data_IF_768564689590
#
_entry.id   IF_768564689590
#
_cell.length_a   1.000
_cell.length_b   1.000
_cell.length_c   1.000
_cell.angle_alpha   90.00
_cell.angle_beta   90.00
_cell.angle_gamma   90.00
#
_symmetry.space_group_name_H-M   'P 1'
#
loop_
_entity.id
_entity.type
_entity.pdbx_description
1 polymer ?
#
# COMPACT_ATOMS: atom_id res chain seq x y z
N UNK A 1 -14.74 -14.78 10.69
CA UNK A 1 -16.04 -15.57 9.78
C UNK A 1 -15.91 -16.50 8.84
N UNK A 2 -15.83 -17.20 8.47
CA UNK A 2 -15.43 -18.25 6.86
C UNK A 2 -16.33 -17.48 6.09
N UNK A 3 -16.00 -16.68 4.81
CA UNK A 3 -16.62 -16.33 4.29
C UNK A 3 -17.57 -17.34 3.24
N UNK A 4 -19.18 -17.81 3.53
CA UNK A 4 -19.64 -18.64 3.30
C UNK A 4 -20.32 -18.31 1.63
N UNK A 5 -21.17 -19.36 1.00
CA UNK A 5 -20.89 -19.31 -0.24
C UNK A 5 -22.01 -18.29 -0.83
N UNK A 6 -22.37 -17.78 -1.77
CA UNK A 6 -22.94 -16.64 -2.19
C UNK A 6 -24.73 -16.74 -2.00
N UNK A 7 -24.81 -18.24 -2.64
CA UNK A 7 -25.80 -18.48 -1.23
C UNK A 7 -26.36 -18.51 0.18
N UNK A 8 -25.32 -18.60 0.60
CA UNK A 8 -25.50 -19.01 2.12
C UNK A 8 -25.69 -17.41 2.70
N UNK A 9 -25.17 -16.56 2.14
CA UNK A 9 -24.94 -14.64 2.47
C UNK A 9 -25.97 -14.04 1.61
N UNK A 10 -27.30 -14.74 0.99
CA UNK A 10 -28.52 -14.00 0.55
C UNK A 10 -29.06 -14.76 1.14
N UNK A 11 -29.51 -15.91 1.73
CA UNK A 11 -30.14 -16.82 2.94
C UNK A 11 -30.01 -16.16 4.04
N UNK A 12 -28.72 -15.67 4.64
CA UNK A 12 -28.71 -14.75 6.02
C UNK A 12 -29.27 -13.17 5.79
N UNK A 13 -28.96 -12.33 4.40
CA UNK A 13 -29.76 -11.61 4.52
C UNK A 13 -31.06 -11.27 4.54
N UNK A 14 -31.91 -12.50 3.77
CA UNK A 14 -33.20 -12.26 3.51
C UNK A 14 -33.52 -13.22 4.68
N UNK A 15 -33.28 -13.89 5.78
CA UNK A 15 -33.53 -14.17 7.02
C UNK A 15 -33.30 -12.58 8.04
N UNK A 16 -32.59 -12.30 8.16
CA UNK A 16 -31.84 -11.34 8.74
C UNK A 16 -33.30 -10.12 8.57
N UNK A 17 -33.47 -9.89 6.91
CA UNK A 17 -34.46 -8.74 6.93
C UNK A 17 -35.58 -8.83 7.37
N UNK A 18 -36.51 -10.25 7.78
CA UNK A 18 -37.94 -10.63 7.86
C UNK A 18 -38.07 -11.19 9.72
N UNK A 19 -36.66 -11.19 10.03
CA UNK A 19 -36.42 -11.85 11.58
C UNK A 19 -35.76 -10.70 12.65
N UNK A 20 -36.54 -9.71 13.43
CA UNK A 20 -35.84 -8.35 13.81
C UNK A 20 -35.02 -9.14 14.87
N UNK A 21 -34.77 -11.03 15.59
CA UNK A 21 -33.66 -11.35 16.39
C UNK A 21 -33.12 -12.12 15.89
N UNK A 22 -33.11 -11.93 15.03
CA UNK A 22 -31.88 -12.36 13.71
C UNK A 22 -30.52 -12.33 14.32
N UNK A 23 -29.50 -13.14 14.85
CA UNK A 23 -28.43 -12.54 15.23
C UNK A 23 -27.30 -12.21 13.77
N UNK A 24 -27.70 -12.62 12.78
CA UNK A 24 -26.92 -11.62 11.68
C UNK A 24 -27.43 -10.30 11.23
N UNK A 25 -28.43 -9.74 12.56
CA UNK A 25 -29.14 -8.68 12.61
C UNK A 25 -28.19 -7.77 13.25
N UNK A 26 -27.30 -6.73 12.97
CA UNK A 26 -26.99 -5.69 13.93
C UNK A 26 -27.31 -3.88 13.94
N UNK A 27 -27.54 -3.37 14.98
CA UNK A 27 -28.32 -2.19 15.51
C UNK A 27 -27.29 -1.39 16.21
N UNK A 28 -26.63 -0.53 15.28
CA UNK A 28 -26.17 0.58 15.72
C UNK A 28 -25.86 2.24 15.59
N UNK A 29 -25.88 2.76 16.45
CA UNK A 29 -25.98 4.35 16.53
C UNK A 29 -25.19 4.75 15.44
N UNK A 30 -25.41 5.85 14.13
CA UNK A 30 -24.52 6.58 13.33
C UNK A 30 -23.77 7.29 14.04
N UNK A 31 -23.46 7.45 15.77
CA UNK A 31 -22.46 8.10 16.06
C UNK A 31 -21.54 7.56 16.16
N UNK A 32 -21.68 5.89 16.61
CA UNK A 32 -20.39 4.68 16.51
C UNK A 32 -19.06 4.99 15.75
N UNK A 33 -20.07 5.55 14.17
CA UNK A 33 -18.70 5.55 13.15
C UNK A 33 -18.16 6.70 13.27
N UNK A 34 -18.63 7.84 13.89
CA UNK A 34 -18.10 8.91 14.27
C UNK A 34 -16.38 8.73 14.73
N UNK A 35 -16.16 7.71 15.35
CA UNK A 35 -14.69 7.26 16.18
C UNK A 35 -13.80 6.67 15.47
N UNK A 36 -14.79 6.32 13.55
CA UNK A 36 -13.50 5.44 12.65
C UNK A 36 -13.34 6.96 11.94
N UNK A 37 -11.77 6.73 11.54
CA UNK A 37 -11.51 8.07 10.28
C UNK A 37 -12.34 7.64 9.04
N UNK A 38 -12.91 8.91 8.48
CA UNK A 38 -13.50 9.04 7.39
C UNK A 38 -15.31 8.48 7.66
N UNK A 39 -15.29 8.64 8.95
CA UNK A 39 -16.85 7.83 9.63
C UNK A 39 -17.25 6.54 8.36
N UNK A 40 -16.66 5.62 8.21
CA UNK A 40 -16.79 4.40 7.58
C UNK A 40 -17.57 3.70 8.20
N UNK A 41 -18.77 3.20 7.35
CA UNK A 41 -19.81 2.09 7.83
C UNK A 41 -19.34 0.46 7.88
N UNK A 42 -19.08 0.23 8.94
CA UNK A 42 -18.51 -1.22 8.88
C UNK A 42 -19.55 -2.46 9.40
N UNK A 43 -19.42 -3.30 8.67
CA UNK A 43 -20.46 -4.45 8.90
C UNK A 43 -20.59 -5.05 10.16
N UNK A 44 -19.18 -5.02 10.50
CA UNK A 44 -18.91 -6.01 12.30
C UNK A 44 -18.07 -5.26 12.78
N UNK A 45 -18.39 -4.20 14.19
CA UNK A 45 -17.99 -3.55 14.81
C UNK A 45 -17.81 -3.95 16.37
N UNK A 46 -16.88 -4.40 16.90
CA UNK A 46 -17.33 -4.79 18.17
C UNK A 46 -16.81 -3.61 19.05
N UNK A 47 -17.34 -3.43 20.20
CA UNK A 47 -16.82 -2.45 21.07
C UNK A 47 -15.32 -2.24 21.25
N UNK A 48 -14.63 -3.63 21.72
CA UNK A 48 -13.34 -3.43 21.29
C UNK A 48 -12.49 -3.01 20.24
N UNK A 49 -13.22 -2.99 19.10
CA UNK A 49 -12.63 -2.68 18.07
C UNK A 49 -12.52 -1.09 18.00
N UNK A 50 -14.28 -0.74 18.01
CA UNK A 50 -14.00 0.87 18.17
C UNK A 50 -13.23 1.46 19.16
N UNK A 51 -12.80 1.00 20.26
CA UNK A 51 -12.16 1.57 21.59
C UNK A 51 -10.72 1.86 20.55
N UNK A 52 -10.37 0.95 19.78
CA UNK A 52 -8.35 0.78 19.51
C UNK A 52 -8.65 1.71 18.58
N UNK A 53 -9.73 2.87 18.07
CA UNK A 53 -9.49 3.59 17.31
C UNK A 53 -9.71 5.22 18.61
N UNK A 54 -10.44 4.97 19.12
CA UNK A 54 -10.17 6.03 20.19
C UNK A 54 -8.99 6.01 20.60
N UNK A 55 -8.28 5.16 21.56
CA UNK A 55 -7.47 5.07 22.83
C UNK A 55 -5.86 4.91 22.24
N UNK A 56 -5.82 4.16 20.45
CA UNK A 56 -4.61 4.17 20.46
C UNK A 56 -3.99 5.07 19.61
N UNK A 57 -3.08 4.99 19.36
CA UNK A 57 -1.67 6.42 18.71
C UNK A 57 -2.39 5.63 17.48
N UNK A 58 -2.25 6.87 16.78
CA UNK A 58 -2.81 7.00 14.68
C UNK A 58 -1.29 6.53 14.38
N UNK A 59 -0.98 5.77 13.74
CA UNK A 59 0.24 5.54 12.60
C UNK A 59 0.35 6.80 11.82
N UNK A 60 -0.57 7.75 11.27
CA UNK A 60 -0.38 8.94 11.26
C UNK A 60 0.38 9.97 12.03
N UNK A 61 0.25 9.70 13.19
CA UNK A 61 0.74 10.66 14.22
C UNK A 61 2.52 10.45 14.16
N UNK A 62 2.96 9.42 13.81
CA UNK A 62 4.11 9.31 14.00
C UNK A 62 5.28 8.89 12.44
N UNK A 63 3.89 8.81 11.24
CA UNK A 63 4.36 8.17 10.30
C UNK A 63 3.85 8.89 8.75
N UNK A 64 4.33 9.66 8.13
CA UNK A 64 3.97 9.74 7.00
C UNK A 64 3.27 8.54 6.24
N UNK A 65 2.62 8.60 5.21
CA UNK A 65 2.09 7.58 4.68
C UNK A 65 2.14 8.01 2.62
N UNK A 66 2.94 7.54 1.82
CA UNK A 66 3.16 8.23 0.81
C UNK A 66 2.86 7.32 -0.60
N UNK A 67 1.89 7.71 -1.78
CA UNK A 67 2.33 7.11 -2.52
C UNK A 67 3.44 7.46 -3.69
N UNK A 68 3.84 6.60 -4.29
CA UNK A 68 4.66 6.43 -5.34
C UNK A 68 4.58 7.04 -6.40
N UNK A 69 5.64 6.58 -7.64
CA UNK A 69 5.43 6.77 -8.98
C UNK A 69 3.90 6.03 -9.67
N UNK A 70 3.93 6.68 -10.78
CA UNK A 70 3.35 6.36 -11.22
C UNK A 70 3.89 6.41 -12.77
N UNK A 71 4.52 5.47 -14.13
CA UNK A 71 5.37 5.70 -14.65
C UNK A 71 4.13 5.96 -15.84
N UNK A 72 3.34 6.04 -16.04
CA UNK A 72 2.10 5.96 -17.48
C UNK A 72 2.38 4.57 -17.97
N UNK A 73 3.31 3.57 -18.39
CA UNK A 73 3.44 2.55 -18.64
C UNK A 73 4.56 1.75 -18.30
N UNK A 74 4.23 0.91 -17.19
CA UNK A 74 5.20 0.22 -16.59
C UNK A 74 6.02 -1.13 -17.95
N UNK A 75 5.52 -1.23 -18.25
CA UNK A 75 6.10 -2.01 -19.50
C UNK A 75 7.28 -1.43 -20.15
N UNK A 76 7.32 0.15 -20.21
CA UNK A 76 8.28 0.47 -20.87
C UNK A 76 9.58 1.16 -19.77
N UNK A 77 9.53 1.39 -18.70
CA UNK A 77 10.18 1.65 -17.66
C UNK A 77 10.50 0.83 -16.50
N UNK A 78 10.05 -0.38 -16.38
CA UNK A 78 9.94 -1.29 -15.14
C UNK A 78 10.47 -2.36 -15.85
N UNK A 79 11.43 -2.88 -14.85
CA UNK A 79 12.08 -4.53 -15.64
C UNK A 79 12.30 -4.81 -14.14
N UNK A 80 12.19 -6.83 -14.38
CA UNK A 80 13.17 -7.41 -13.27
C UNK A 80 14.54 -7.49 -13.33
N UNK A 81 15.16 -7.14 -12.00
CA UNK A 81 16.55 -7.41 -12.13
C UNK A 81 17.62 -7.68 -12.71
N UNK A 82 16.83 -9.28 -13.04
CA UNK A 82 17.49 -9.73 -14.28
C UNK A 82 18.01 -9.31 -15.51
N UNK A 83 16.40 -8.46 -16.08
CA UNK A 83 16.08 -8.54 -17.65
C UNK A 83 17.20 -7.44 -18.23
N UNK A 84 18.03 -6.75 -16.76
CA UNK A 84 19.10 -5.51 -17.09
C UNK A 84 20.31 -5.91 -17.06
N UNK A 85 21.22 -5.24 -17.77
CA UNK A 85 22.76 -5.27 -16.69
C UNK A 85 23.07 -4.81 -15.81
N UNK A 86 23.53 -5.50 -14.66
CA UNK A 86 24.14 -5.37 -13.45
C UNK A 86 24.44 -4.12 -12.86
N UNK A 87 25.89 -4.07 -14.39
CA UNK A 87 26.52 -2.83 -14.25
C UNK A 87 25.76 -1.62 -14.61
N UNK A 88 24.30 -2.10 -14.62
CA UNK A 88 23.23 -0.84 -14.93
C UNK A 88 22.67 -0.39 -13.87
N UNK A 89 22.48 -1.08 -12.91
CA UNK A 89 21.54 -0.74 -11.89
C UNK A 89 22.66 0.11 -10.23
N UNK A 90 21.85 1.22 -10.05
CA UNK A 90 22.62 1.90 -9.40
C UNK A 90 22.90 1.06 -7.71
N UNK A 91 23.48 1.40 -7.25
CA UNK A 91 24.54 1.04 -5.76
C UNK A 91 24.61 2.34 -4.88
N UNK A 92 24.95 1.92 -3.44
CA UNK A 92 25.84 3.27 -2.68
C UNK A 92 26.79 3.55 -3.32
N UNK A 93 27.92 2.68 -4.07
CA UNK A 93 28.92 3.33 -4.74
C UNK A 93 28.90 3.93 -6.26
N UNK A 94 27.97 3.77 -6.57
CA UNK A 94 27.76 3.90 -7.90
C UNK A 94 25.78 4.85 -8.15
N UNK A 95 25.57 5.67 -7.48
CA UNK A 95 24.11 6.45 -7.66
C UNK A 95 23.61 6.59 -9.10
N UNK A 96 24.65 6.93 -9.79
CA UNK A 96 24.18 7.74 -11.12
C UNK A 96 23.82 7.12 -11.69
N UNK A 97 23.73 5.35 -12.17
CA UNK A 97 23.28 4.49 -12.40
C UNK A 97 21.34 4.57 -13.29
N UNK A 98 21.26 4.64 -14.04
CA UNK A 98 20.15 4.53 -15.04
C UNK A 98 18.76 4.00 -13.91
N UNK A 99 19.51 2.42 -14.25
CA UNK A 99 18.34 1.64 -13.05
C UNK A 99 18.22 2.27 -11.84
N UNK A 100 17.39 2.07 -11.08
CA UNK A 100 17.11 2.20 -9.17
C UNK A 100 16.03 0.52 -8.80
N UNK A 101 16.90 0.52 -7.47
CA UNK A 101 15.65 -0.66 -7.04
C UNK A 101 14.36 0.06 -7.04
N UNK A 102 13.75 -1.03 -7.35
CA UNK A 102 12.34 -0.71 -6.99
C UNK A 102 10.65 -1.40 -6.64
N UNK A 103 10.11 -0.53 -5.17
CA UNK A 103 9.54 -1.19 -4.78
C UNK A 103 8.00 -1.21 -5.81
N UNK A 104 7.19 -2.18 -6.34
CA UNK A 104 6.43 -1.97 -7.04
C UNK A 104 5.14 -2.25 -6.56
N UNK A 105 4.93 -2.85 -5.03
CA UNK A 105 3.97 -3.19 -4.64
C UNK A 105 3.52 -4.88 -5.02
N UNK A 106 2.67 -5.04 -4.70
CA UNK A 106 2.26 -6.76 -5.14
C UNK A 106 3.39 -7.63 -4.33
N UNK A 107 2.54 -9.02 -4.22
CA UNK A 107 3.42 -10.25 -4.29
C UNK A 107 2.79 -10.61 -2.60
N UNK A 108 1.85 -10.41 -2.05
CA UNK A 108 0.94 -10.58 -1.57
C UNK A 108 1.57 -11.11 -0.22
N UNK A 109 2.47 -11.85 0.08
CA UNK A 109 3.28 -12.60 0.99
C UNK A 109 4.38 -12.61 1.74
N UNK A 110 5.24 -11.98 0.77
CA UNK A 110 6.58 -11.19 1.00
C UNK A 110 6.41 -10.37 2.00
N UNK A 111 6.65 -11.04 3.06
CA UNK A 111 6.85 -10.26 4.64
C UNK A 111 8.31 -10.00 4.69
N UNK A 112 8.65 -8.83 5.80
CA UNK A 112 9.66 -7.97 6.12
C UNK A 112 10.50 -7.86 5.57
N UNK A 113 11.73 -8.37 5.09
CA UNK A 113 12.64 -7.71 4.29
C UNK A 113 13.19 -8.19 2.76
N UNK A 114 13.52 -7.95 1.66
CA UNK A 114 14.18 -8.67 0.99
C UNK A 114 13.40 -8.88 -0.40
N UNK A 115 13.11 -9.59 -1.50
CA UNK A 115 12.54 -9.81 -2.75
C UNK A 115 12.29 -8.51 -3.21
N UNK A 116 13.46 -7.62 -3.57
CA UNK A 116 12.80 -6.66 -4.47
C UNK A 116 13.61 -7.23 -5.89
N UNK A 117 12.69 -7.35 -7.01
CA UNK A 117 12.52 -7.95 -7.98
C UNK A 117 12.78 -7.17 -9.37
N UNK A 118 12.21 -5.99 -8.96
CA UNK A 118 12.17 -4.73 -9.58
C UNK A 118 12.84 -3.74 -9.52
N UNK A 119 13.31 -3.17 -10.85
CA UNK A 119 14.14 -1.87 -11.27
C UNK A 119 13.56 -0.77 -11.68
N UNK A 120 13.47 0.29 -11.96
CA UNK A 120 12.62 1.67 -12.47
C UNK A 120 13.89 2.15 -13.35
N UNK A 121 13.91 2.66 -14.71
CA UNK A 121 14.27 3.53 -15.43
C UNK A 121 14.36 4.76 -15.11
N UNK A 122 15.22 5.46 -14.29
CA UNK A 122 14.96 6.87 -13.33
C UNK A 122 16.49 7.73 -13.67
N UNK A 123 16.32 7.53 -14.62
CA UNK A 123 17.12 8.88 -15.51
C UNK A 123 16.67 10.17 -15.76
N UNK A 124 17.49 11.00 -16.10
CA UNK A 124 16.97 12.66 -16.39
C UNK A 124 16.08 12.49 -17.63
N UNK A 125 16.37 11.31 -18.80
CA UNK A 125 15.70 11.06 -20.06
C UNK A 125 14.41 10.64 -19.98
N UNK A 126 14.55 9.36 -19.18
CA UNK A 126 13.32 8.64 -18.79
C UNK A 126 12.31 9.11 -18.20
N UNK A 127 12.74 10.02 -17.24
CA UNK A 127 11.76 10.94 -16.43
C UNK A 127 10.97 11.75 -17.31
N UNK A 128 11.45 12.60 -17.78
CA UNK A 128 11.25 13.38 -19.09
C UNK A 128 9.92 12.77 -19.86
N UNK A 129 10.48 11.27 -20.65
CA UNK A 129 9.44 10.61 -21.12
C UNK A 129 8.29 9.91 -20.28
N UNK A 130 8.16 9.70 -19.59
CA UNK A 130 7.48 9.64 -18.41
C UNK A 130 6.74 10.90 -18.21
N UNK A 131 7.14 12.09 -18.10
CA UNK A 131 6.30 12.71 -17.53
C UNK A 131 5.36 13.35 -19.13
N UNK A 132 5.65 13.12 -20.24
CA UNK A 132 4.88 13.25 -21.20
C UNK A 132 4.09 12.27 -21.61
N UNK A 133 3.51 10.83 -20.73
CA UNK A 133 3.04 10.43 -20.95
C UNK A 133 1.28 10.42 -20.16
N UNK A 134 0.41 10.04 -20.40
CA UNK A 134 -0.93 10.07 -19.80
C UNK A 134 -0.77 9.30 -18.63
N UNK A 135 -1.75 9.71 -17.52
CA UNK A 135 -1.67 8.82 -15.76
C UNK A 135 0.18 8.29 -15.38
N UNK A 136 1.23 9.35 -15.87
CA UNK A 136 2.02 9.67 -15.16
C UNK A 136 1.99 10.37 -14.06
N UNK A 137 2.16 10.21 -13.10
CA UNK A 137 2.51 11.30 -11.57
C UNK A 137 3.94 10.67 -11.15
N UNK A 138 4.24 11.89 -10.34
CA UNK A 138 5.68 11.64 -9.51
C UNK A 138 5.26 12.03 -8.03
N UNK A 139 4.12 11.27 -7.43
CA UNK A 139 4.20 11.14 -6.18
C UNK A 139 5.31 10.63 -5.50
N UNK A 140 5.49 11.32 -3.95
CA UNK A 140 6.23 11.09 -3.22
C UNK A 140 7.65 10.92 -3.52
N UNK A 141 7.74 12.17 -4.45
CA UNK A 141 9.18 12.39 -5.01
C UNK A 141 10.30 12.50 -4.23
N UNK A 142 9.87 13.52 -3.07
CA UNK A 142 10.90 13.74 -1.79
C UNK A 142 11.09 13.23 -0.87
N UNK A 143 10.24 11.53 -1.41
CA UNK A 143 11.04 10.62 -0.55
C UNK A 143 11.53 9.28 -0.90
N UNK A 144 11.60 9.40 -2.32
CA UNK A 144 12.73 8.52 -2.79
C UNK A 144 14.31 8.63 -2.05
N UNK A 145 14.20 7.28 -2.15
CA UNK A 145 15.98 6.38 -1.96
C UNK A 145 15.77 6.76 -0.42
N UNK A 146 15.04 7.18 -0.04
CA UNK A 146 14.87 6.85 2.07
C UNK A 146 14.29 5.41 2.24
N UNK A 147 15.16 5.06 3.36
CA UNK A 147 14.54 3.73 3.98
C UNK A 147 12.74 4.07 4.21
N UNK A 148 12.03 3.05 4.10
CA UNK A 148 10.95 2.98 4.53
C UNK A 148 10.37 1.66 4.08
N UNK A 149 9.31 1.62 5.06
CA UNK A 149 8.27 0.24 5.06
C UNK A 149 7.11 0.68 3.98
N UNK A 150 7.20 -0.71 3.40
CA UNK A 150 6.13 -0.34 2.06
C UNK A 150 4.91 -1.67 2.61
N UNK A 151 4.03 -1.52 1.55
CA UNK A 151 3.21 -2.43 1.57
C UNK A 151 2.17 -2.36 0.02
N UNK A 152 1.50 -3.21 0.06
CA UNK A 152 0.42 -3.33 -1.29
C UNK A 152 -0.26 -2.61 -0.77
N UNK A 153 -1.15 -1.49 -1.99
CA UNK A 153 -2.24 -0.67 -1.80
C UNK A 153 -3.82 -1.63 -1.82
N UNK A 154 -3.37 -2.76 -2.74
CA UNK A 154 -4.55 -3.92 -3.04
C UNK A 154 -4.00 -4.88 -2.19
N UNK A 155 -4.75 -5.79 -1.09
CA UNK A 155 -4.52 -7.39 -1.52
C UNK A 155 -5.71 -7.76 -1.30
N UNK A 156 -5.82 -8.74 -1.29
CA UNK A 156 -6.92 -9.92 -1.16
C UNK A 156 -6.76 -10.65 0.26
N UNK A 157 -5.27 -10.67 0.90
CA UNK A 157 -4.66 -11.58 2.15
C UNK A 157 -4.67 -10.03 2.87
N UNK A 158 -4.10 -11.19 4.39
CA UNK A 158 -3.59 -10.13 5.16
C UNK A 158 -2.44 -8.90 4.78
N UNK A 159 -2.45 -8.06 5.19
CA UNK A 159 -1.35 -7.13 4.58
C UNK A 159 -0.07 -7.00 5.11
N UNK A 160 0.57 -7.33 4.10
CA UNK A 160 2.32 -7.28 4.15
C UNK A 160 3.04 -6.19 3.66
N UNK A 161 3.65 -6.27 5.37
CA UNK A 161 4.59 -4.91 5.47
C UNK A 161 6.15 -5.38 4.83
N UNK A 162 6.98 -4.71 4.69
CA UNK A 162 8.24 -5.19 4.11
C UNK A 162 8.97 -3.61 4.45
N UNK A 163 10.33 -3.84 5.00
CA UNK A 163 11.02 -2.78 5.04
C UNK A 163 12.23 -2.86 3.71
N UNK A 164 12.03 -1.91 2.95
CA UNK A 164 12.89 -1.02 2.02
C UNK A 164 14.08 0.17 2.67
N UNK A 165 15.48 -1.09 2.45
CA UNK A 165 16.32 -0.04 2.71
C UNK A 165 16.62 1.88 1.51
N UNK A 166 17.36 2.33 1.86
CA UNK A 166 18.02 3.50 1.08
C UNK A 166 18.21 2.77 0.22
N UNK A 167 18.24 4.34 -0.78
CA UNK A 167 18.20 3.61 -2.69
C UNK A 167 16.98 2.88 -3.72
N UNK A 168 15.90 2.95 -2.61
CA UNK A 168 15.12 2.73 -3.82
C UNK A 168 14.27 3.59 -3.76
N UNK A 169 13.44 3.23 -5.25
CA UNK A 169 12.56 4.44 -5.57
C UNK A 169 10.66 3.26 -5.33
N UNK A 170 9.33 3.93 -5.43
CA UNK A 170 8.16 3.17 -4.85
C UNK A 170 7.25 3.66 -6.15
N UNK A 171 6.04 2.96 -5.90
CA UNK A 171 5.39 2.73 -6.92
C UNK A 171 4.07 3.22 -6.03
N UNK A 172 3.20 3.43 -7.05
CA UNK A 172 1.96 4.25 -6.42
C UNK A 172 0.86 2.64 -5.71
N UNK A 173 1.34 1.66 -6.00
CA UNK A 173 0.68 0.73 -5.68
C UNK A 173 1.48 -0.05 -4.71
N UNK A 174 2.64 0.36 -4.47
CA UNK A 174 3.74 -0.14 -3.51
C UNK A 174 3.67 1.12 -2.78
N UNK A 175 3.07 1.51 -1.43
CA UNK A 175 2.97 2.83 -0.97
C UNK A 175 4.13 2.18 0.46
N UNK A 176 4.53 3.97 0.82
CA UNK A 176 5.87 3.91 1.46
C UNK A 176 5.67 4.09 2.70
N UNK A 177 6.01 4.36 4.11
CA UNK A 177 5.11 4.60 5.33
C UNK A 177 7.15 5.18 5.20
N UNK A 178 7.19 6.40 6.07
CA UNK A 178 8.11 6.78 6.46
C UNK A 178 8.45 7.80 7.98
N UNK A 179 9.13 7.89 8.43
CA UNK A 179 9.23 8.76 9.78
C UNK A 179 9.10 10.20 9.54
N UNK A 180 8.10 10.47 10.19
CA UNK A 180 7.08 11.89 10.09
C UNK A 180 8.40 13.01 10.36
N UNK A 181 9.38 12.84 11.63
CA UNK A 181 10.20 13.73 11.98
C UNK A 181 11.36 13.61 11.45
N UNK A 182 12.29 12.74 10.68
CA UNK A 182 13.57 12.31 10.30
C UNK A 182 13.92 11.26 11.54
N UNK A 183 13.42 11.16 12.50
CA UNK A 183 14.08 10.00 13.08
C UNK A 183 14.30 8.76 13.20
N UNK A 184 15.92 8.16 13.12
CA UNK A 184 15.72 6.78 12.46
C UNK A 184 15.04 5.45 13.63
#
# INVERSE_FOLDING_TARGET
TPVGTSSEKERLVLGAAVDATSPARSQLAPSVFSAIPGALVLISVDADMLRQFSDWQKVGDRFEPRAGISTGRNGEFIRYWFEVGQSTIATKSKPDRGWKLHNKGGGGERRWYGNVDYVLRYDAASIRQMEALPGFRHDGKDRYFQPHVGWSKVSTKSPAFRFYPEGMTFDSGGLGLFAADGSD
#
